data_IF_263883390250
#
_entry.id   IF_263883390250
#
_cell.length_a   1.000
_cell.length_b   1.000
_cell.length_c   1.000
_cell.angle_alpha   90.00
_cell.angle_beta   90.00
_cell.angle_gamma   90.00
#
_symmetry.space_group_name_H-M   'P 1'
#
loop_
_entity.id
_entity.type
_entity.pdbx_description
1 polymer ?
#
# COMPACT_ATOMS: atom_id res chain seq x y z
N UNK A 1 19.03 -12.02 -19.53
CA UNK A 1 18.89 -11.55 -18.61
C UNK A 1 19.52 -12.23 -17.68
N UNK A 2 20.73 -11.22 -16.56
CA UNK A 2 21.16 -12.33 -15.28
C UNK A 2 20.11 -12.30 -14.43
N UNK A 3 21.11 -13.07 -13.77
CA UNK A 3 19.69 -13.85 -12.93
C UNK A 3 19.65 -12.75 -11.27
N UNK A 4 20.74 -11.68 -11.19
CA UNK A 4 20.37 -10.61 -10.46
C UNK A 4 20.07 -9.60 -10.65
N UNK A 5 19.61 -9.40 -12.29
CA UNK A 5 19.21 -8.26 -12.96
C UNK A 5 17.48 -8.70 -13.01
N UNK A 6 17.08 -9.83 -12.86
CA UNK A 6 15.68 -10.49 -12.54
C UNK A 6 15.32 -9.96 -10.80
N UNK A 7 15.95 -10.21 -10.07
CA UNK A 7 15.72 -10.08 -8.66
C UNK A 7 15.64 -8.56 -8.08
N UNK A 8 16.63 -7.82 -9.14
CA UNK A 8 16.51 -6.42 -8.72
C UNK A 8 15.44 -5.44 -9.36
N UNK A 9 14.63 -6.63 -10.84
CA UNK A 9 13.25 -5.97 -11.07
C UNK A 9 12.03 -6.54 -10.47
N UNK A 10 11.92 -7.82 -9.51
CA UNK A 10 10.75 -7.97 -8.90
C UNK A 10 11.14 -7.39 -7.78
N UNK A 11 12.29 -7.01 -7.46
CA UNK A 11 11.87 -6.55 -5.90
C UNK A 11 11.58 -4.83 -6.06
N UNK A 12 11.69 -4.12 -7.59
CA UNK A 12 10.92 -2.82 -7.47
C UNK A 12 9.55 -2.79 -7.98
N UNK A 13 9.28 -4.28 -8.31
CA UNK A 13 7.83 -4.01 -8.52
C UNK A 13 7.26 -4.52 -7.83
N UNK A 14 7.75 -4.83 -6.59
CA UNK A 14 7.13 -5.25 -5.30
C UNK A 14 7.18 -4.24 -4.39
N UNK A 15 7.79 -3.04 -4.56
CA UNK A 15 8.13 -1.91 -3.58
C UNK A 15 7.06 -0.94 -4.10
N UNK A 16 7.08 -1.04 -5.55
CA UNK A 16 5.94 -0.07 -6.23
C UNK A 16 4.68 -0.09 -6.03
N UNK A 17 4.17 -1.62 -6.14
CA UNK A 17 2.91 -2.30 -5.63
C UNK A 17 2.84 -2.37 -4.24
N UNK A 18 3.56 -2.42 -2.88
CA UNK A 18 3.40 -1.60 -1.76
C UNK A 18 3.03 -0.02 -1.80
N UNK A 19 3.93 0.76 -2.11
CA UNK A 19 3.51 1.75 -2.25
C UNK A 19 2.52 2.88 -2.78
N UNK A 20 2.09 1.94 -4.19
CA UNK A 20 0.62 2.20 -4.32
C UNK A 20 -0.09 2.12 -3.91
N UNK A 21 -0.41 0.80 -2.87
CA UNK A 21 -1.26 0.42 -2.05
C UNK A 21 -1.88 1.58 -0.64
N UNK A 22 -0.49 1.80 -0.51
CA UNK A 22 0.00 2.80 0.92
C UNK A 22 -0.85 4.07 0.51
N UNK A 23 -0.25 4.64 -0.81
CA UNK A 23 -0.97 5.95 -1.76
C UNK A 23 -2.72 5.74 -2.37
N UNK A 24 -3.05 4.59 -2.25
CA UNK A 24 -4.41 4.45 -2.69
C UNK A 24 -5.02 4.81 -1.53
N UNK A 25 -4.55 3.84 -0.20
CA UNK A 25 -5.73 3.95 1.14
C UNK A 25 -5.52 5.01 1.79
N UNK A 26 -4.26 5.92 1.40
CA UNK A 26 -4.25 7.15 1.95
C UNK A 26 -4.96 8.15 1.96
N UNK A 27 -5.45 8.23 0.23
CA UNK A 27 -6.78 9.21 -0.76
C UNK A 27 -8.11 8.31 -0.53
N UNK A 28 -7.85 7.20 -0.15
CA UNK A 28 -9.10 7.08 0.45
C UNK A 28 -9.30 7.58 1.84
N UNK A 29 -8.86 7.35 3.04
CA UNK A 29 -8.88 7.59 4.32
C UNK A 29 -8.99 9.50 4.16
N UNK A 30 -8.12 10.11 3.15
CA UNK A 30 -8.79 11.21 3.33
C UNK A 30 -9.89 11.90 2.95
N UNK A 31 -10.43 11.24 2.00
CA UNK A 31 -12.02 10.94 1.43
C UNK A 31 -12.99 10.50 2.56
N UNK A 32 -12.35 10.22 3.61
CA UNK A 32 -13.04 9.94 4.59
C UNK A 32 -13.82 8.82 4.82
N UNK A 33 -13.22 7.56 4.05
CA UNK A 33 -13.54 6.13 3.39
C UNK A 33 -13.93 5.09 4.99
N UNK A 34 -14.44 4.34 5.58
CA UNK A 34 -14.09 3.54 6.72
C UNK A 34 -13.05 2.41 6.73
N UNK A 35 -12.34 2.77 7.17
CA UNK A 35 -11.08 1.27 7.30
C UNK A 35 -11.20 0.35 7.07
N UNK A 36 -12.48 -0.21 7.30
CA UNK A 36 -12.90 -1.65 6.50
C UNK A 36 -13.02 -1.95 5.17
N UNK A 37 -13.53 -1.11 4.53
CA UNK A 37 -14.14 -0.72 3.29
C UNK A 37 -12.37 -0.52 2.77
N UNK A 38 -11.62 0.46 3.15
CA UNK A 38 -10.47 0.94 2.22
C UNK A 38 -9.05 -0.29 2.00
N UNK A 39 -9.32 -1.00 3.73
CA UNK A 39 -8.58 -2.41 4.53
C UNK A 39 -9.41 -3.95 2.93
N UNK A 40 -10.18 -3.65 2.71
CA UNK A 40 -11.16 -5.02 1.41
C UNK A 40 -10.68 -4.10 0.10
N UNK A 41 -10.73 -3.37 0.11
CA UNK A 41 -10.08 -2.62 -1.62
C UNK A 41 -8.68 -2.30 -1.77
N UNK A 42 -8.33 -2.31 -0.91
CA UNK A 42 -6.15 -1.87 -1.14
C UNK A 42 -5.89 -3.85 -0.25
N UNK A 43 -6.79 -4.64 -0.18
CA UNK A 43 -5.78 -5.62 0.30
C UNK A 43 -4.73 -5.61 1.37
N UNK A 44 -4.80 -4.52 1.76
CA UNK A 44 -4.19 -3.69 3.20
C UNK A 44 -4.84 -4.66 4.70
N UNK A 45 -4.23 -4.97 5.36
CA UNK A 45 -4.66 -5.32 6.91
C UNK A 45 -5.10 -3.89 7.69
N UNK A 46 -6.55 -4.00 8.28
CA UNK A 46 -7.31 -2.77 8.69
C UNK A 46 -5.84 -2.38 9.80
N UNK A 47 -5.10 -2.75 10.57
CA UNK A 47 -4.38 -2.79 11.23
C UNK A 47 -3.20 -1.61 10.58
N UNK A 48 -2.80 -1.99 9.82
CA UNK A 48 -2.29 -0.92 8.31
C UNK A 48 -2.42 0.13 8.19
N UNK A 49 -3.60 0.09 7.37
CA UNK A 49 -4.84 1.17 7.37
C UNK A 49 -4.80 2.25 8.64
N UNK A 50 -5.33 1.60 10.00
CA UNK A 50 -5.35 2.47 11.08
C UNK A 50 -3.41 3.31 11.06
N UNK A 51 -2.93 2.42 11.03
CA UNK A 51 -1.44 3.05 11.33
C UNK A 51 -0.95 4.31 10.08
N UNK A 52 -1.43 3.55 8.91
CA UNK A 52 -1.26 4.83 8.21
C UNK A 52 -1.92 6.27 8.52
N UNK A 53 -3.44 6.16 9.13
CA UNK A 53 -4.09 7.19 9.18
C UNK A 53 -3.34 8.15 10.24
N UNK A 54 -2.81 7.53 11.38
CA UNK A 54 -1.86 7.98 12.60
C UNK A 54 -0.53 8.33 11.82
N UNK A 55 0.22 8.08 10.39
CA UNK A 55 1.31 8.59 10.03
C UNK A 55 1.29 9.74 8.83
N UNK A 56 -0.21 10.35 8.77
CA UNK A 56 -1.07 11.12 8.37
C UNK A 56 -1.36 12.49 8.79
N UNK A 57 -1.29 12.48 10.49
CA UNK A 57 -1.98 13.23 11.86
C UNK A 57 -1.16 13.96 12.43
#
# INVERSE_FOLDING_TARGET
>A
MPAWSRRGYEERLKEGREEGKEKAALNMLREGMEISLIAKVTGLSQVQVAKLKKQTN
#
